data_IF_002298662446
#
_entry.id   IF_002298662446
#
_cell.length_a   1.000
_cell.length_b   1.000
_cell.length_c   1.000
_cell.angle_alpha   90.00
_cell.angle_beta   90.00
_cell.angle_gamma   90.00
#
_symmetry.space_group_name_H-M   'P 1'
#
loop_
_entity.id
_entity.type
_entity.pdbx_description
1 polymer ?
#
# COMPACT_ATOMS: atom_id res chain seq x y z
N UNK A 1 -12.52 51.61 -28.73
CA UNK A 1 -12.38 51.22 -27.56
C UNK A 1 -12.64 49.62 -26.74
N UNK A 2 -11.08 49.59 -26.92
CA UNK A 2 -11.10 47.95 -26.50
C UNK A 2 -11.07 47.21 -25.13
N UNK A 3 -12.75 46.74 -25.05
CA UNK A 3 -13.15 46.30 -23.27
C UNK A 3 -11.86 45.05 -23.53
N UNK A 4 -10.78 44.91 -22.97
CA UNK A 4 -10.46 43.72 -22.73
C UNK A 4 -10.49 42.75 -21.10
N UNK A 5 -12.13 42.28 -20.93
CA UNK A 5 -12.33 41.61 -19.94
C UNK A 5 -11.66 40.70 -19.90
N UNK A 6 -10.08 40.94 -18.74
CA UNK A 6 -9.80 40.06 -18.51
C UNK A 6 -10.06 38.92 -17.38
N UNK A 7 -10.83 37.73 -17.96
CA UNK A 7 -11.22 36.46 -17.31
C UNK A 7 -9.97 36.03 -16.39
N UNK A 8 -9.83 35.97 -15.42
CA UNK A 8 -8.50 35.40 -14.56
C UNK A 8 -8.82 34.16 -14.39
N UNK A 9 -8.58 33.09 -15.40
CA UNK A 9 -8.38 31.97 -15.32
C UNK A 9 -7.69 31.21 -13.81
N UNK A 10 -8.16 31.00 -12.62
CA UNK A 10 -7.05 30.65 -11.80
C UNK A 10 -6.92 28.99 -11.59
N UNK A 11 -5.51 28.97 -12.52
CA UNK A 11 -5.45 27.39 -12.11
C UNK A 11 -5.07 26.73 -10.89
N UNK A 12 -6.26 26.45 -10.44
CA UNK A 12 -5.78 25.19 -9.41
C UNK A 12 -5.04 24.61 -9.54
N UNK A 13 -3.41 24.53 -9.24
CA UNK A 13 -2.83 23.65 -8.94
C UNK A 13 -3.21 22.77 -7.73
N UNK A 14 -3.76 21.28 -8.20
CA UNK A 14 -4.50 20.29 -6.61
C UNK A 14 -2.64 19.59 -6.88
N UNK A 15 -2.04 20.08 -5.78
CA UNK A 15 -0.94 19.23 -5.48
C UNK A 15 -1.77 17.89 -4.94
N UNK A 16 -1.72 16.50 -6.05
CA UNK A 16 -1.62 15.19 -5.66
C UNK A 16 -0.50 14.99 -3.99
N UNK A 17 -1.13 14.68 -3.07
CA UNK A 17 -0.54 14.13 -1.76
C UNK A 17 0.28 13.01 -2.21
N UNK A 18 1.10 12.69 -2.72
CA UNK A 18 1.33 11.34 -3.05
C UNK A 18 1.89 10.32 -1.71
N UNK A 19 1.43 9.32 -2.10
CA UNK A 19 1.57 8.20 -0.68
C UNK A 19 2.81 7.85 -1.14
N UNK A 20 3.60 7.68 0.44
CA UNK A 20 5.03 6.97 0.63
C UNK A 20 4.82 5.58 1.21
N UNK A 21 5.81 4.78 0.63
CA UNK A 21 5.49 3.06 1.44
C UNK A 21 6.53 2.31 1.70
N UNK A 22 7.08 1.61 2.19
CA UNK A 22 8.29 0.64 2.28
C UNK A 22 8.30 -0.11 1.26
N UNK A 23 9.31 -0.14 0.46
CA UNK A 23 9.69 -1.52 -0.70
C UNK A 23 10.65 -2.31 -0.30
N UNK A 24 10.22 -4.02 -0.82
CA UNK A 24 11.55 -4.97 -0.45
C UNK A 24 10.59 -6.30 -0.15
N UNK A 25 11.76 -7.09 0.28
CA UNK A 25 11.27 -8.57 1.06
C UNK A 25 11.61 -8.38 2.03
N UNK A 26 11.55 -9.66 2.75
CA UNK A 26 12.43 -10.76 3.57
C UNK A 26 11.85 -12.06 3.71
N UNK A 27 12.37 -13.11 4.06
CA UNK A 27 12.43 -14.39 4.14
C UNK A 27 12.38 -15.14 5.30
N UNK A 28 12.98 -14.17 6.58
CA UNK A 28 12.98 -14.75 7.75
C UNK A 28 11.69 -14.38 8.74
N UNK A 29 11.25 -15.82 9.36
CA UNK A 29 10.15 -15.33 10.75
C UNK A 29 10.82 -13.74 11.40
N UNK A 30 10.63 -12.90 11.88
CA UNK A 30 10.11 -11.70 12.42
C UNK A 30 11.51 -10.90 11.96
N UNK A 31 12.33 -11.16 10.65
CA UNK A 31 12.93 -10.15 10.21
C UNK A 31 12.20 -8.89 9.70
N UNK A 32 12.61 -7.52 9.51
CA UNK A 32 11.90 -6.35 8.81
C UNK A 32 12.13 -6.77 7.44
N UNK A 33 11.06 -6.03 6.72
CA UNK A 33 11.21 -5.51 5.53
C UNK A 33 12.49 -4.18 5.67
N UNK A 34 13.46 -4.11 5.02
CA UNK A 34 14.56 -3.25 4.68
C UNK A 34 13.80 -1.91 4.92
N UNK A 35 14.61 -0.25 5.16
CA UNK A 35 14.23 0.87 4.88
C UNK A 35 14.25 1.29 4.21
N UNK A 36 14.05 0.43 2.65
CA UNK A 36 13.75 0.90 1.68
C UNK A 36 12.62 1.56 1.46
N UNK A 37 12.30 2.81 0.85
CA UNK A 37 10.84 3.75 0.71
C UNK A 37 10.73 3.81 -0.61
N UNK A 38 9.76 4.56 -1.57
CA UNK A 38 9.06 4.63 -2.51
C UNK A 38 7.77 5.60 -2.47
N UNK A 39 7.95 6.68 -3.09
CA UNK A 39 6.63 6.93 -3.58
C UNK A 39 6.08 6.94 -4.48
N UNK A 40 4.59 6.23 -4.21
CA UNK A 40 3.32 5.68 -5.44
C UNK A 40 3.38 6.54 -6.22
N UNK A 41 3.32 5.90 -7.28
CA UNK A 41 3.07 6.90 -8.51
C UNK A 41 1.45 7.08 -8.80
N UNK A 42 0.03 6.59 -7.99
CA UNK A 42 -0.99 6.79 -8.57
C UNK A 42 -1.81 6.63 -7.19
N UNK A 43 -2.67 8.28 -8.00
CA UNK A 43 -3.42 8.37 -6.43
C UNK A 43 -4.80 7.50 -5.53
N UNK A 44 -4.05 6.40 -6.76
CA UNK A 44 -5.34 5.35 -6.18
C UNK A 44 -4.44 4.13 -6.00
N UNK A 45 -3.12 4.34 -5.39
CA UNK A 45 -2.24 3.30 -4.87
C UNK A 45 -2.83 2.86 -3.54
N UNK A 46 -1.94 2.21 -2.79
CA UNK A 46 -2.14 2.06 -1.07
C UNK A 46 -0.89 1.02 -0.98
N UNK A 47 -0.07 1.26 0.14
CA UNK A 47 0.82 0.52 0.34
C UNK A 47 0.46 -0.75 1.17
N UNK A 48 0.80 -2.09 0.90
CA UNK A 48 0.67 -3.25 0.96
C UNK A 48 1.84 -3.91 1.50
N UNK A 49 1.48 -5.01 2.40
CA UNK A 49 2.38 -5.70 2.85
C UNK A 49 1.76 -7.07 2.68
N UNK A 50 2.30 -8.31 2.14
CA UNK A 50 2.21 -9.28 1.66
C UNK A 50 2.96 -10.54 2.71
N UNK A 51 2.34 -11.55 2.81
CA UNK A 51 3.27 -12.58 4.06
C UNK A 51 2.67 -13.65 3.17
N UNK A 52 3.33 -14.87 3.04
CA UNK A 52 3.02 -16.34 2.80
C UNK A 52 4.00 -17.09 3.29
N UNK A 53 3.84 -18.08 4.23
CA UNK A 53 4.63 -19.44 4.68
C UNK A 53 5.38 -19.98 3.86
N UNK A 54 6.72 -20.37 2.96
CA UNK A 54 7.53 -20.40 2.73
C UNK A 54 7.48 -22.21 3.05
N UNK A 55 8.03 -22.46 4.25
CA UNK A 55 8.74 -23.31 4.54
C UNK A 55 7.86 -23.58 6.32
N UNK A 56 8.48 -24.67 7.49
CA UNK A 56 8.33 -24.38 8.63
C UNK A 56 8.50 -23.41 9.43
N UNK A 57 9.53 -22.84 9.12
CA UNK A 57 10.23 -21.46 10.06
C UNK A 57 10.37 -20.50 9.40
N UNK A 58 10.04 -20.35 7.80
CA UNK A 58 10.28 -18.91 7.12
C UNK A 58 9.05 -18.45 6.60
N UNK A 59 8.91 -17.35 6.86
CA UNK A 59 7.68 -16.91 6.37
C UNK A 59 8.29 -15.41 5.30
N UNK A 60 7.37 -15.94 3.81
CA UNK A 60 7.97 -14.67 2.63
C UNK A 60 7.13 -13.20 3.37
N UNK A 61 7.52 -12.21 3.23
CA UNK A 61 7.04 -10.73 3.19
C UNK A 61 7.49 -10.04 2.46
N UNK A 62 6.58 -9.43 1.35
CA UNK A 62 6.42 -8.67 0.46
C UNK A 62 6.19 -6.52 0.85
N UNK A 63 6.79 -5.99 0.49
CA UNK A 63 6.00 -4.47 0.48
C UNK A 63 6.05 -3.59 -0.79
N UNK A 64 5.07 -3.15 -1.05
CA UNK A 64 5.24 -1.77 -1.78
C UNK A 64 3.96 -0.64 -2.36
N UNK A 65 3.74 -0.18 -3.28
CA UNK A 65 3.04 0.68 -3.57
C UNK A 65 1.73 -1.00 -4.47
N UNK A 66 0.38 -0.71 -4.27
CA UNK A 66 -0.44 -1.59 -5.17
C UNK A 66 -1.44 -0.98 -5.24
N UNK A 67 -2.27 -0.41 -6.34
CA UNK A 67 -3.90 -0.47 -6.60
C UNK A 67 -4.50 -0.89 -6.99
N UNK A 68 -4.44 -2.20 -7.71
CA UNK A 68 -5.13 -3.27 -8.33
C UNK A 68 -5.89 -3.98 -6.85
N UNK A 69 -4.70 -4.90 -6.36
CA UNK A 69 -5.12 -5.78 -5.49
C UNK A 69 -6.00 -5.20 -4.34
N UNK A 70 -5.18 -3.72 -3.61
CA UNK A 70 -5.48 -3.10 -2.62
C UNK A 70 -7.22 -2.31 -2.45
N UNK A 71 -7.11 -2.26 -3.83
CA UNK A 71 -8.69 -1.33 -4.57
C UNK A 71 -9.48 -2.46 -3.52
N UNK A 72 -9.45 -3.80 -4.25
CA UNK A 72 -10.65 -5.12 -3.40
C UNK A 72 -10.92 -5.35 -2.09
N UNK A 73 -9.35 -5.37 -1.54
CA UNK A 73 -9.07 -5.58 -0.27
C UNK A 73 -9.71 -4.33 0.44
N UNK A 74 -8.77 -3.38 0.59
CA UNK A 74 -9.19 -2.13 1.29
C UNK A 74 -8.35 -1.78 2.40
N UNK A 75 -8.46 -0.96 2.68
CA UNK A 75 -8.19 -0.29 4.30
C UNK A 75 -7.75 -2.02 4.90
N UNK A 76 -7.45 -2.76 5.21
CA UNK A 76 -7.67 -4.14 5.87
C UNK A 76 -6.97 -5.13 5.35
N UNK A 77 -6.75 -6.15 5.85
CA UNK A 77 -5.60 -7.33 5.36
C UNK A 77 -7.34 -8.83 5.60
N UNK A 78 -6.57 -9.56 4.23
CA UNK A 78 -7.61 -10.10 4.05
C UNK A 78 -6.57 -11.55 3.20
N UNK A 79 -6.87 -12.89 3.72
CA UNK A 79 -6.10 -13.93 3.79
C UNK A 79 -6.83 -14.82 2.32
N UNK A 80 -6.19 -15.27 1.38
CA UNK A 80 -6.45 -15.97 0.45
C UNK A 80 -5.15 -17.21 0.25
N UNK A 81 -5.62 -18.51 0.04
CA UNK A 81 -5.17 -19.54 -0.45
C UNK A 81 -5.39 -19.51 -2.32
N UNK A 82 -3.71 -19.90 -2.20
CA UNK A 82 -3.20 -19.24 -3.32
C UNK A 82 -2.47 -20.86 -4.02
N UNK A 83 -2.53 -21.88 -4.85
CA UNK A 83 -1.89 -22.98 -4.82
C UNK A 83 -1.76 -23.70 -3.83
N UNK A 84 -2.67 -23.99 -2.77
CA UNK A 84 -2.34 -24.01 -1.48
C UNK A 84 -1.43 -23.85 -0.27
N UNK A 85 -1.15 -22.76 -0.62
CA UNK A 85 -0.53 -21.41 0.42
C UNK A 85 -1.13 -20.46 0.92
N UNK A 86 -1.28 -20.38 1.94
CA UNK A 86 -2.29 -19.18 2.88
C UNK A 86 -1.40 -18.04 3.00
N UNK A 87 -1.98 -16.75 1.81
CA UNK A 87 -1.07 -15.59 1.93
C UNK A 87 -2.49 -15.15 2.23
N UNK A 88 -1.44 -13.92 2.84
CA UNK A 88 -1.95 -12.92 3.60
C UNK A 88 -1.98 -11.89 2.84
N UNK A 89 -2.65 -10.55 2.35
CA UNK A 89 -2.26 -9.26 2.22
C UNK A 89 -3.50 -8.02 2.90
N UNK A 90 -2.19 -7.22 3.14
CA UNK A 90 -2.46 -6.33 4.01
C UNK A 90 -2.50 -4.78 3.15
N UNK A 91 -3.11 -4.15 3.11
CA UNK A 91 -3.56 -2.91 2.58
C UNK A 91 -3.50 -1.79 3.66
N UNK A 92 -3.49 -0.58 3.00
CA UNK A 92 -3.65 0.88 3.76
C UNK A 92 -2.88 2.14 3.26
N UNK A 93 -4.17 3.26 3.51
CA UNK A 93 -3.90 4.36 2.25
C UNK A 93 -3.49 6.00 3.09
N UNK A 94 -3.82 5.83 4.30
CA UNK A 94 -4.14 6.80 4.53
C UNK A 94 -3.24 7.36 5.61
N UNK A 95 -1.85 6.69 5.58
CA UNK A 95 -1.15 7.37 6.28
C UNK A 95 0.75 6.94 5.46
N UNK A 96 1.79 7.53 5.02
CA UNK A 96 2.86 7.06 4.90
C UNK A 96 3.61 5.92 5.79
N UNK A 97 4.12 5.57 4.69
CA UNK A 97 4.90 4.24 5.38
C UNK A 97 3.99 3.14 6.28
N UNK A 98 2.79 3.27 6.61
CA UNK A 98 1.60 2.32 6.98
C UNK A 98 1.67 0.84 6.71
N UNK A 99 2.62 0.08 6.03
CA UNK A 99 2.60 -1.35 5.59
C UNK A 99 4.01 -1.78 6.30
N UNK A 100 4.69 -1.10 7.43
CA UNK A 100 5.72 -1.87 7.77
C UNK A 100 5.10 -1.97 9.65
N UNK A 101 5.70 -3.06 10.39
CA UNK A 101 5.33 -3.52 11.25
C UNK A 101 4.02 -4.37 11.31
N UNK A 102 3.30 -4.93 12.14
CA UNK A 102 2.36 -5.52 12.49
C UNK A 102 0.91 -4.80 12.17
N UNK A 103 0.46 -5.05 10.99
CA UNK A 103 -0.63 -4.60 10.01
C UNK A 103 -2.03 -4.42 10.66
N UNK A 104 -1.98 -5.96 12.27
CA UNK A 104 -3.09 -5.85 12.85
C UNK A 104 -3.95 -5.11 13.12
N UNK A 105 -4.37 -4.00 13.46
CA UNK A 105 -5.04 -3.54 13.69
C UNK A 105 -5.65 -3.06 12.57
N UNK A 106 -5.70 -3.03 11.73
CA UNK A 106 -6.88 -2.23 9.88
C UNK A 106 -7.48 -3.91 10.12
N UNK A 107 -8.97 -3.53 10.56
CA UNK A 107 -9.84 -4.26 10.83
C UNK A 107 -10.07 -5.75 9.89
N UNK A 108 -9.98 -6.77 10.75
CA UNK A 108 -10.12 -8.05 9.81
C UNK A 108 -11.04 -8.20 9.88
N UNK A 109 -11.57 -7.78 8.77
CA UNK A 109 -13.00 -8.20 8.07
C UNK A 109 -13.05 -10.02 8.14
N UNK A 110 -13.50 -10.42 9.34
CA UNK A 110 -13.69 -11.80 9.23
C UNK A 110 -15.17 -12.17 8.29
N UNK A 111 -14.81 -12.69 7.42
CA UNK A 111 -15.97 -13.38 6.70
C UNK A 111 -16.07 -14.98 7.17
#
# INVERSE_FOLDING_TARGET
MCRCSSVILGVLFVSAASLECHLGYSLIKGSTIGDETKVCEKDTDFCYNATAPLLTVSIFQKAGCNGLICQFVGDGCEQRDILGVPVKFCCCKNENFCNRGNMTNVAQRAR
#
